data_IF_670827375183
#
_entry.id   IF_670827375183
#
_cell.length_a   1.000
_cell.length_b   1.000
_cell.length_c   1.000
_cell.angle_alpha   90.00
_cell.angle_beta   90.00
_cell.angle_gamma   90.00
#
_symmetry.space_group_name_H-M   'P 1'
#
loop_
_entity.id
_entity.type
_entity.pdbx_description
1 polymer ?
#
# COMPACT_ATOMS: atom_id res chain seq x y z
N UNK A 1 -17.84 30.97 3.05
CA UNK A 1 -16.57 30.63 2.10
C UNK A 1 -15.99 29.48 2.78
N UNK A 2 -15.95 28.56 2.17
CA UNK A 2 -15.46 27.50 2.61
C UNK A 2 -13.83 27.15 2.20
N UNK A 3 -12.90 26.93 2.94
CA UNK A 3 -11.57 27.00 2.44
C UNK A 3 -11.67 25.24 2.35
N UNK A 4 -10.75 25.34 1.31
CA UNK A 4 -10.82 23.83 0.58
C UNK A 4 -9.94 23.24 1.50
N UNK A 5 -10.01 21.85 1.32
CA UNK A 5 -9.10 21.27 1.96
C UNK A 5 -7.75 20.90 2.11
N UNK A 6 -7.14 21.81 1.18
CA UNK A 6 -5.77 21.68 0.61
C UNK A 6 -5.45 23.37 1.16
N UNK A 7 -5.84 24.32 1.21
CA UNK A 7 -5.41 25.22 2.52
C UNK A 7 -5.61 25.34 3.73
N UNK A 8 -5.57 24.05 4.17
CA UNK A 8 -5.24 23.93 5.84
C UNK A 8 -4.60 22.94 5.85
N UNK A 9 -3.73 22.46 4.90
CA UNK A 9 -2.59 21.08 5.03
C UNK A 9 -1.76 21.69 6.16
N UNK A 10 -1.26 23.10 5.86
CA UNK A 10 -0.49 23.69 7.15
C UNK A 10 -0.70 23.72 8.51
N UNK A 11 -1.81 23.68 9.08
CA UNK A 11 -1.99 22.90 10.50
C UNK A 11 -1.69 22.18 11.27
N UNK A 12 -0.77 22.45 12.33
CA UNK A 12 0.11 21.39 13.04
C UNK A 12 -0.64 21.52 14.66
N UNK A 13 -0.61 20.47 15.24
CA UNK A 13 -1.67 20.39 16.27
C UNK A 13 -0.96 19.50 17.18
N UNK A 14 -0.40 19.61 18.90
CA UNK A 14 0.01 18.78 19.38
C UNK A 14 -0.92 18.21 20.18
N UNK A 15 -1.26 17.13 20.42
CA UNK A 15 -1.87 16.04 21.10
C UNK A 15 -1.59 15.22 22.25
N UNK A 16 -1.35 14.91 23.61
CA UNK A 16 -1.19 14.25 24.31
C UNK A 16 0.63 14.13 23.96
N UNK A 17 1.52 14.96 23.60
CA UNK A 17 3.08 15.08 23.23
C UNK A 17 3.39 14.85 21.96
N UNK A 18 2.13 14.48 20.94
CA UNK A 18 2.39 13.69 19.66
C UNK A 18 2.13 14.77 19.11
N UNK A 19 2.79 14.94 18.17
CA UNK A 19 3.17 16.23 16.52
C UNK A 19 1.78 15.55 15.99
N UNK A 20 1.02 16.26 15.31
CA UNK A 20 -0.04 15.85 14.62
C UNK A 20 -0.75 17.04 13.58
N UNK A 21 -1.28 16.30 12.39
CA UNK A 21 -1.93 17.50 11.22
C UNK A 21 -3.43 17.14 11.95
N UNK A 22 -4.23 18.77 11.69
CA UNK A 22 -5.64 18.36 11.94
C UNK A 22 -6.41 19.28 10.62
N UNK A 23 -7.30 18.42 10.20
CA UNK A 23 -8.05 19.36 9.58
C UNK A 23 -9.64 18.66 9.69
N UNK A 24 -10.41 19.71 9.37
CA UNK A 24 -12.00 19.86 9.39
C UNK A 24 -12.36 19.50 8.19
N UNK A 25 -12.99 18.36 8.31
CA UNK A 25 -14.12 17.85 6.94
C UNK A 25 -15.37 18.69 6.75
N UNK A 26 -15.27 19.09 5.50
CA UNK A 26 -16.64 20.02 5.26
C UNK A 26 -17.94 19.61 5.70
N UNK A 27 -18.19 18.39 5.54
CA UNK A 27 -19.24 17.43 5.29
C UNK A 27 -19.69 16.59 6.93
N UNK A 28 -18.50 16.57 8.26
CA UNK A 28 -19.05 15.84 9.10
C UNK A 28 -17.92 16.92 10.06
N UNK A 29 -18.68 17.13 11.07
CA UNK A 29 -17.84 17.50 12.51
C UNK A 29 -16.77 16.58 13.31
N UNK A 30 -16.65 15.77 12.18
CA UNK A 30 -15.02 14.66 12.50
C UNK A 30 -13.77 15.20 12.43
N UNK A 31 -13.47 16.09 13.26
CA UNK A 31 -11.91 16.43 13.09
C UNK A 31 -11.15 14.93 12.75
N UNK A 32 -10.23 15.35 11.25
CA UNK A 32 -9.16 14.17 10.97
C UNK A 32 -8.08 14.36 11.33
N UNK A 33 -7.20 13.26 12.45
CA UNK A 33 -5.76 13.85 12.79
C UNK A 33 -4.80 12.78 12.35
N UNK A 34 -3.81 13.47 11.36
CA UNK A 34 -2.37 12.10 11.12
C UNK A 34 -1.42 12.76 12.05
N UNK A 35 -0.52 11.92 12.36
CA UNK A 35 0.58 11.79 13.69
C UNK A 35 1.46 12.24 12.50
N UNK A 36 2.27 13.27 12.80
CA UNK A 36 3.63 13.75 11.76
C UNK A 36 4.64 13.17 12.16
N UNK A 37 5.13 12.14 11.77
CA UNK A 37 6.55 11.21 12.13
C UNK A 37 7.95 12.51 12.48
N UNK A 38 8.80 12.45 12.91
CA UNK A 38 9.94 13.15 12.56
C UNK A 38 10.51 12.27 11.46
N UNK A 39 11.59 13.01 11.20
CA UNK A 39 12.04 12.44 9.75
C UNK A 39 13.18 11.67 9.73
N UNK A 40 13.98 11.44 10.70
CA UNK A 40 15.05 10.55 11.53
C UNK A 40 14.31 9.26 12.05
N UNK A 41 13.03 9.53 12.06
CA UNK A 41 12.07 8.15 12.40
C UNK A 41 11.36 7.27 11.22
N UNK A 42 11.50 8.21 9.66
CA UNK A 42 10.86 8.02 8.84
C UNK A 42 11.06 6.25 8.13
N UNK A 43 12.36 6.10 8.34
CA UNK A 43 12.78 4.81 7.76
C UNK A 43 12.38 3.60 8.90
N UNK A 44 12.48 4.15 9.91
CA UNK A 44 11.70 3.07 11.39
C UNK A 44 10.12 2.97 10.98
N UNK A 45 9.00 3.86 10.60
CA UNK A 45 8.37 3.50 10.48
C UNK A 45 7.61 3.01 8.89
N UNK A 46 8.54 3.40 7.89
CA UNK A 46 8.35 2.05 6.91
C UNK A 46 8.91 1.03 6.97
N UNK A 47 9.60 0.65 8.34
CA UNK A 47 9.68 -0.55 8.60
C UNK A 47 8.69 -1.15 9.06
N UNK A 48 8.07 -0.42 9.94
CA UNK A 48 7.02 -0.69 11.19
C UNK A 48 5.65 -1.13 10.03
N UNK A 49 4.96 0.22 9.32
CA UNK A 49 4.47 0.06 8.33
C UNK A 49 4.33 -0.63 7.08
N UNK A 50 4.99 -1.73 7.06
CA UNK A 50 5.26 -2.91 6.36
C UNK A 50 4.27 -4.14 6.29
N UNK A 51 3.34 -3.24 6.23
CA UNK A 51 1.69 -4.00 5.99
C UNK A 51 2.22 -4.62 4.29
N UNK A 52 2.19 -5.66 4.08
CA UNK A 52 2.05 -6.32 2.87
C UNK A 52 1.86 -5.96 1.92
N UNK A 53 0.47 -5.03 2.05
CA UNK A 53 -0.21 -4.22 0.68
C UNK A 53 0.65 -3.66 0.21
N UNK A 54 1.32 -2.50 0.83
CA UNK A 54 2.37 -1.70 0.51
C UNK A 54 3.63 -1.46 -0.24
N UNK A 55 3.68 -3.12 0.23
CA UNK A 55 5.56 -3.57 -0.06
C UNK A 55 6.12 -3.04 -1.61
N UNK A 56 5.16 -3.03 -2.81
CA UNK A 56 5.79 -3.27 -4.03
C UNK A 56 5.99 -1.48 -3.99
N UNK A 57 5.00 -0.35 -3.49
CA UNK A 57 5.37 0.96 -3.60
C UNK A 57 6.73 1.38 -2.80
N UNK A 58 7.06 0.62 -1.68
CA UNK A 58 7.96 0.90 -0.65
C UNK A 58 9.08 0.72 -1.35
N UNK A 59 8.86 -1.08 -2.16
CA UNK A 59 10.27 -1.29 -2.78
C UNK A 59 10.32 -0.79 -4.13
N UNK A 60 9.57 0.24 -4.59
CA UNK A 60 9.92 1.22 -5.56
C UNK A 60 10.86 2.57 -5.38
N UNK A 61 10.30 3.23 -4.32
CA UNK A 61 10.46 4.24 -3.31
C UNK A 61 12.26 3.91 -2.85
N UNK A 62 12.47 2.54 -2.38
CA UNK A 62 13.54 2.67 -1.68
C UNK A 62 14.72 1.94 -2.67
N UNK A 63 14.33 1.99 -4.11
CA UNK A 63 15.52 2.14 -5.20
C UNK A 63 15.50 3.19 -5.92
N UNK A 64 14.27 4.11 -6.07
CA UNK A 64 14.49 5.47 -6.49
C UNK A 64 15.30 6.06 -5.46
N UNK A 65 15.40 6.17 -3.83
CA UNK A 65 16.08 6.84 -2.95
C UNK A 65 17.45 6.47 -2.48
N UNK A 66 17.83 5.43 -3.28
CA UNK A 66 19.00 4.80 -2.91
C UNK A 66 20.23 5.87 -2.36
N UNK A 67 20.57 6.83 -3.46
CA UNK A 67 21.20 7.33 -3.37
C UNK A 67 21.41 8.54 -2.50
N UNK A 68 19.91 9.18 -2.43
CA UNK A 68 19.46 9.95 -1.63
C UNK A 68 18.10 9.56 -0.75
N UNK A 69 18.18 9.00 0.35
CA UNK A 69 17.08 8.26 1.18
C UNK A 69 16.12 9.42 2.10
N UNK A 70 16.53 10.94 2.03
CA UNK A 70 16.25 11.74 2.85
C UNK A 70 15.23 12.51 1.97
N UNK A 71 15.34 12.21 0.33
CA UNK A 71 14.46 12.82 -0.32
C UNK A 71 13.42 11.89 -0.81
N UNK A 72 13.09 11.18 0.11
CA UNK A 72 12.31 9.85 -0.79
C UNK A 72 10.73 10.38 -1.13
N UNK A 73 10.55 11.63 -0.50
CA UNK A 73 8.98 12.36 -0.62
C UNK A 73 8.91 13.11 -2.09
N UNK A 74 9.93 13.26 -2.90
CA UNK A 74 10.22 14.19 -3.63
C UNK A 74 10.05 13.32 -5.09
N UNK A 75 10.45 11.95 -4.63
CA UNK A 75 10.00 10.76 -5.24
C UNK A 75 8.39 10.01 -5.67
N UNK A 76 7.86 10.70 -4.70
CA UNK A 76 6.80 9.71 -4.26
C UNK A 76 5.56 10.15 -5.32
N UNK A 77 5.95 11.29 -6.11
CA UNK A 77 4.44 11.52 -7.50
C UNK A 77 5.42 10.74 -8.63
N UNK A 78 6.64 10.50 -8.57
CA UNK A 78 7.24 9.79 -9.91
C UNK A 78 6.53 8.11 -9.31
N UNK A 79 6.92 7.42 -8.11
CA UNK A 79 6.74 6.46 -8.09
C UNK A 79 5.54 5.85 -7.74
N UNK A 80 4.44 6.74 -7.18
CA UNK A 80 3.08 6.62 -7.52
C UNK A 80 2.35 6.54 -9.50
N UNK A 81 3.01 7.47 -10.04
CA UNK A 81 2.61 7.76 -11.17
C UNK A 81 2.78 6.27 -11.72
N UNK A 82 4.37 5.36 -11.53
CA UNK A 82 4.64 4.50 -11.95
C UNK A 82 4.00 3.35 -11.50
N UNK A 83 3.52 3.26 -10.48
CA UNK A 83 3.02 2.41 -9.54
C UNK A 83 1.28 2.37 -10.22
N UNK A 84 0.71 3.13 -10.73
CA UNK A 84 -0.46 3.20 -11.42
C UNK A 84 -1.04 3.30 -12.61
N UNK A 85 0.45 3.35 -13.24
CA UNK A 85 0.90 3.22 -14.87
C UNK A 85 1.17 1.98 -15.13
N UNK A 86 1.59 1.14 -14.56
CA UNK A 86 2.25 -0.16 -14.46
C UNK A 86 1.09 -1.30 -14.49
N UNK A 87 1.48 -2.27 -15.02
CA UNK A 87 0.82 -3.97 -14.92
C UNK A 87 1.35 -4.22 -13.23
N UNK A 88 0.54 -4.55 -12.64
CA UNK A 88 0.48 -5.26 -11.20
C UNK A 88 0.63 -6.83 -11.16
N UNK A 89 1.68 -7.46 -11.05
CA UNK A 89 1.94 -8.93 -11.12
C UNK A 89 0.56 -9.48 -10.26
N UNK A 90 -0.03 -8.98 -9.17
CA UNK A 90 -1.11 -9.87 -8.66
C UNK A 90 -2.20 -9.49 -9.43
N UNK A 91 -2.57 -8.59 -10.28
CA UNK A 91 -4.13 -8.17 -10.98
C UNK A 91 -3.45 -9.05 -12.07
N UNK A 92 -2.57 -8.86 -12.88
CA UNK A 92 -2.26 -8.53 -14.11
C UNK A 92 -3.08 -7.50 -14.69
N UNK A 93 -3.22 -6.41 -13.74
CA UNK A 93 -3.75 -5.57 -14.95
C UNK A 93 -2.94 -4.03 -14.09
N UNK A 94 -3.46 -2.53 -14.62
CA UNK A 94 -2.91 -1.31 -14.54
C UNK A 94 -3.84 -0.96 -13.80
N UNK A 95 -3.52 -0.63 -12.50
CA UNK A 95 -3.99 -0.19 -10.95
C UNK A 95 -5.23 1.33 -11.70
N UNK A 96 -5.00 2.45 -12.66
CA UNK A 96 -5.57 3.39 -13.16
C UNK A 96 -7.02 2.49 -13.73
N UNK A 97 -6.07 1.92 -14.71
CA UNK A 97 -7.44 0.98 -15.61
C UNK A 97 -8.69 0.52 -14.72
N UNK A 98 -8.35 -0.36 -14.00
CA UNK A 98 -9.07 -0.92 -12.92
C UNK A 98 -10.33 0.23 -12.20
N UNK A 99 -9.81 1.72 -11.97
CA UNK A 99 -10.37 2.30 -10.98
C UNK A 99 -11.19 3.39 -11.83
N UNK A 100 -10.34 4.09 -12.78
CA UNK A 100 -10.94 4.92 -13.19
C UNK A 100 -11.06 4.80 -14.83
N UNK A 101 -11.43 3.15 -15.19
CA UNK A 101 -12.09 2.95 -16.86
C UNK A 101 -10.76 3.06 -17.49
N UNK A 102 -9.88 3.79 -17.62
CA UNK A 102 -8.79 4.33 -18.60
C UNK A 102 -7.30 5.06 -18.00
N UNK A 103 -6.41 4.33 -18.89
CA UNK A 103 -4.86 4.61 -18.82
C UNK A 103 -4.41 5.94 -18.93
N UNK A 104 -4.04 6.14 -17.53
CA UNK A 104 -3.09 7.47 -17.57
C UNK A 104 -2.41 8.02 -18.93
N UNK A 105 -2.50 9.35 -19.20
CA UNK A 105 -1.66 10.13 -20.04
C UNK A 105 -0.37 10.06 -19.34
N UNK A 106 0.90 9.75 -19.68
CA UNK A 106 2.21 9.84 -19.26
C UNK A 106 3.01 10.71 -20.03
N UNK A 107 4.22 11.25 -19.81
CA UNK A 107 5.01 12.30 -20.40
C UNK A 107 5.72 11.71 -21.62
N UNK A 108 5.55 10.24 -21.82
CA UNK A 108 6.16 9.80 -22.83
C UNK A 108 4.97 10.02 -24.44
N UNK A 109 3.58 9.65 -23.73
CA UNK A 109 2.51 9.59 -24.93
C UNK A 109 2.32 11.22 -25.40
N UNK A 110 2.71 11.96 -24.55
CA UNK A 110 3.08 13.53 -24.87
C UNK A 110 4.11 13.92 -26.06
N UNK A 111 4.99 12.89 -25.60
CA UNK A 111 6.03 13.37 -26.65
C UNK A 111 6.06 12.88 -27.95
N UNK A 112 5.38 11.23 -27.78
CA UNK A 112 5.09 10.59 -28.99
C UNK A 112 4.04 10.30 -29.61
N UNK A 113 3.27 11.08 -29.23
CA UNK A 113 1.11 11.26 -29.44
C UNK A 113 1.03 10.22 -28.96
N UNK A 114 -0.05 9.45 -29.01
CA UNK A 114 -0.85 7.96 -28.96
C UNK A 114 -1.24 8.13 -30.34
N UNK A 115 -1.28 7.08 -30.41
CA UNK A 115 -2.16 5.76 -31.49
C UNK A 115 -3.35 7.13 -32.28
N UNK A 116 -3.55 7.48 -33.16
CA UNK A 116 -5.00 7.99 -33.76
C UNK A 116 -5.38 6.77 -34.28
N UNK A 117 -6.55 6.84 -33.57
CA UNK A 117 -7.75 5.38 -34.01
C UNK A 117 -9.14 5.34 -33.18
N UNK A 118 -9.26 5.98 -32.61
CA UNK A 118 -10.51 6.25 -31.61
C UNK A 118 -11.85 7.08 -32.66
N UNK A 119 -12.25 6.32 -33.72
CA UNK A 119 -13.61 7.18 -34.04
C UNK A 119 -14.67 7.84 -33.74
N UNK A 120 -14.84 8.88 -33.53
CA UNK A 120 -15.99 9.59 -32.89
C UNK A 120 -17.29 8.49 -32.80
N UNK A 121 -17.23 8.02 -31.53
CA UNK A 121 -18.11 7.25 -30.82
C UNK A 121 -19.54 8.37 -30.12
N UNK A 122 -20.89 7.66 -30.38
CA UNK A 122 -21.45 7.95 -29.71
C UNK A 122 -21.14 7.82 -28.06
N UNK A 123 -21.78 8.89 -27.17
CA UNK A 123 -21.44 8.60 -25.91
C UNK A 123 -21.97 7.36 -25.33
N UNK A 124 -23.13 6.18 -25.88
CA UNK A 124 -24.09 5.86 -25.66
C UNK A 124 -23.30 4.26 -25.85
N UNK A 125 -22.59 4.34 -27.59
CA UNK A 125 -21.46 3.23 -27.43
C UNK A 125 -20.42 2.81 -26.93
N UNK A 126 -19.97 4.06 -26.79
CA UNK A 126 -19.02 4.63 -25.86
C UNK A 126 -18.75 3.48 -24.58
N UNK A 127 -19.77 4.15 -23.42
CA UNK A 127 -20.62 4.04 -22.40
C UNK A 127 -20.41 2.33 -22.40
N UNK A 128 -21.61 1.50 -23.73
CA UNK A 128 -21.52 0.03 -23.90
C UNK A 128 -20.19 -0.52 -23.88
N UNK A 129 -19.51 0.07 -24.46
CA UNK A 129 -18.33 -0.71 -25.12
C UNK A 129 -17.18 -0.72 -23.79
N UNK A 130 -17.21 0.53 -23.03
CA UNK A 130 -16.07 0.40 -21.97
C UNK A 130 -16.88 -0.65 -20.81
N UNK A 131 -18.24 -0.67 -20.69
CA UNK A 131 -18.71 -1.42 -19.72
C UNK A 131 -18.11 -2.55 -20.21
N UNK A 132 -18.60 -3.54 -21.12
CA UNK A 132 -17.94 -4.93 -21.81
C UNK A 132 -16.71 -5.17 -21.43
N UNK A 133 -15.70 -4.10 -21.62
CA UNK A 133 -14.52 -3.90 -21.05
C UNK A 133 -14.13 -4.09 -20.04
N UNK A 134 -14.36 -3.31 -19.28
CA UNK A 134 -14.30 -3.25 -17.75
C UNK A 134 -15.28 -4.78 -17.38
N UNK A 135 -16.10 -5.60 -17.53
CA UNK A 135 -16.27 -6.75 -17.52
C UNK A 135 -15.32 -7.71 -17.30
N UNK A 136 -15.25 -7.88 -18.48
CA UNK A 136 -14.17 -9.22 -19.11
C UNK A 136 -12.68 -8.73 -18.31
N UNK A 137 -12.72 -7.26 -18.20
CA UNK A 137 -11.22 -6.72 -17.52
C UNK A 137 -11.09 -7.41 -15.99
N UNK A 138 -12.07 -7.20 -15.23
CA UNK A 138 -12.42 -7.69 -14.03
C UNK A 138 -12.47 -9.23 -13.53
N UNK A 139 -13.02 -10.02 -14.42
CA UNK A 139 -13.19 -11.62 -14.35
C UNK A 139 -11.80 -12.14 -14.49
N UNK A 140 -10.90 -11.80 -15.57
CA UNK A 140 -9.85 -11.62 -15.81
C UNK A 140 -8.88 -11.73 -14.70
N UNK A 141 -8.55 -10.29 -14.38
CA UNK A 141 -8.31 -10.01 -12.70
C UNK A 141 -8.73 -10.96 -11.66
N UNK A 142 -9.89 -11.06 -11.47
CA UNK A 142 -10.73 -12.08 -10.10
C UNK A 142 -9.42 -13.62 -10.50
N UNK A 143 -9.55 -13.79 -11.59
CA UNK A 143 -9.15 -15.33 -11.73
C UNK A 143 -7.49 -15.35 -11.58
N UNK A 144 -6.92 -14.48 -11.93
CA UNK A 144 -5.90 -14.41 -11.86
C UNK A 144 -5.24 -13.73 -10.45
N UNK A 145 -5.71 -12.90 -9.51
CA UNK A 145 -6.04 -12.64 -7.88
C UNK A 145 -6.24 -13.77 -7.29
N UNK A 146 -6.89 -14.58 -7.88
CA UNK A 146 -7.65 -16.17 -6.98
C UNK A 146 -6.46 -16.76 -6.77
N UNK A 147 -5.77 -17.04 -8.48
CA UNK A 147 -4.53 -17.98 -8.40
C UNK A 147 -3.02 -17.59 -7.30
N UNK A 148 -3.17 -16.19 -7.77
CA UNK A 148 -1.53 -15.63 -6.66
C UNK A 148 -1.54 -15.85 -5.42
N UNK A 149 -3.30 -15.73 -4.90
CA UNK A 149 -3.72 -15.67 -3.64
C UNK A 149 -3.29 -17.47 -3.04
N UNK A 150 -3.88 -18.14 -3.71
CA UNK A 150 -3.61 -19.60 -3.55
C UNK A 150 -2.04 -19.76 -3.48
N UNK A 151 -1.52 -19.28 -4.50
CA UNK A 151 0.09 -19.62 -4.86
C UNK A 151 0.75 -18.67 -3.68
N UNK A 152 0.70 -17.61 -3.03
CA UNK A 152 1.34 -17.34 -2.30
C UNK A 152 0.87 -17.44 -0.76
N UNK A 153 -0.38 -18.35 -0.72
CA UNK A 153 -0.74 -19.16 0.65
C UNK A 153 -0.04 -20.72 0.93
N UNK A 154 0.18 -21.13 -0.69
CA UNK A 154 0.96 -22.47 0.03
C UNK A 154 2.36 -21.77 0.02
N UNK A 155 2.84 -20.78 -0.60
CA UNK A 155 4.41 -20.83 -0.42
C UNK A 155 4.54 -19.97 1.23
N UNK A 156 3.35 -19.49 1.93
CA UNK A 156 3.51 -19.13 3.05
C UNK A 156 2.90 -20.42 3.86
N UNK A 157 2.53 -21.73 3.65
CA UNK A 157 1.93 -22.38 4.39
C UNK A 157 3.28 -23.27 4.57
N UNK A 158 4.00 -23.60 3.23
CA UNK A 158 5.34 -24.34 3.63
C UNK A 158 6.21 -23.46 3.87
N UNK A 159 6.59 -22.58 4.37
CA UNK A 159 7.52 -21.72 4.86
C UNK A 159 6.82 -21.56 7.06
N UNK A 160 5.85 -21.88 7.29
CA UNK A 160 4.88 -21.79 8.78
C UNK A 160 5.34 -23.20 9.42
N UNK A 161 6.28 -24.10 8.67
CA UNK A 161 6.52 -25.27 9.64
C UNK A 161 7.34 -24.76 9.76
N UNK A 162 7.18 -24.44 11.96
CA UNK A 162 7.91 -23.92 12.99
C UNK A 162 8.83 -25.30 13.59
N UNK A 163 9.62 -25.73 14.10
CA UNK A 163 9.95 -26.55 14.91
C UNK A 163 8.62 -27.16 15.91
N UNK A 164 8.71 -28.32 15.87
CA UNK A 164 7.50 -28.92 16.70
C UNK A 164 7.74 -28.99 17.85
N UNK A 165 6.85 -28.48 18.96
CA UNK A 165 7.34 -28.35 20.37
C UNK A 165 6.66 -29.24 21.01
N UNK A 166 8.00 -29.69 21.83
CA UNK A 166 7.38 -31.17 22.60
C UNK A 166 7.49 -30.60 24.11
N UNK A 167 6.33 -31.63 25.05
CA UNK A 167 6.31 -30.95 26.61
C UNK A 167 7.78 -31.14 26.76
N UNK A 168 8.26 -30.84 28.16
CA UNK A 168 9.52 -30.23 28.19
C UNK A 168 10.72 -29.36 27.14
N UNK A 169 10.19 -28.61 26.24
CA UNK A 169 11.44 -27.90 25.67
C UNK A 169 10.82 -26.48 25.98
N UNK A 170 12.14 -25.96 26.16
CA UNK A 170 12.57 -24.15 26.51
C UNK A 170 12.07 -23.38 25.12
N UNK A 171 11.50 -22.46 25.54
CA UNK A 171 10.83 -21.73 24.30
C UNK A 171 10.53 -20.25 24.80
N UNK A 172 10.94 -19.15 23.75
CA UNK A 172 10.62 -17.78 24.30
C UNK A 172 9.59 -17.20 23.27
N UNK A 173 8.85 -16.29 24.22
CA UNK A 173 7.30 -15.85 23.65
C UNK A 173 8.01 -14.75 22.90
N UNK A 174 7.13 -14.46 21.71
CA UNK A 174 7.49 -13.15 21.07
C UNK A 174 6.22 -12.00 21.94
N UNK A 175 6.79 -10.81 22.09
CA UNK A 175 5.95 -9.92 23.22
C UNK A 175 5.36 -9.10 22.26
N UNK A 176 4.01 -9.02 22.09
CA UNK A 176 3.38 -7.85 20.84
C UNK A 176 3.56 -6.45 21.13
N UNK A 177 3.97 -6.29 22.24
CA UNK A 177 3.70 -4.68 21.88
C UNK A 177 5.40 -4.06 21.94
N UNK A 178 5.40 -3.58 20.64
CA UNK A 178 6.91 -2.91 20.16
C UNK A 178 6.56 -1.52 21.16
N UNK A 179 7.75 -1.76 21.90
CA UNK A 179 8.34 -0.45 22.07
C UNK A 179 9.83 -0.49 21.65
N UNK A 180 10.17 0.75 20.57
CA UNK A 180 11.93 0.69 20.08
C UNK A 180 13.12 0.45 20.95
N UNK A 181 12.42 0.27 22.05
CA UNK A 181 13.88 -0.64 22.61
C UNK A 181 13.38 -1.78 23.63
N UNK A 182 12.27 -2.36 23.72
CA UNK A 182 11.84 -3.47 24.03
C UNK A 182 12.14 -4.46 23.65
N UNK A 183 12.34 -5.39 24.82
CA UNK A 183 13.02 -7.01 24.28
C UNK A 183 11.85 -7.72 23.82
N UNK A 184 12.17 -8.27 22.12
CA UNK A 184 11.28 -8.97 21.39
C UNK A 184 10.68 -9.80 21.54
N UNK A 185 11.68 -10.61 22.87
CA UNK A 185 11.36 -11.94 23.15
C UNK A 185 11.23 -11.82 24.77
N UNK A 186 10.59 -12.59 25.49
CA UNK A 186 10.03 -13.06 26.56
C UNK A 186 10.57 -14.35 27.27
N UNK A 187 11.27 -15.15 28.20
CA UNK A 187 11.28 -16.09 28.42
C UNK A 187 12.41 -16.57 29.35
N UNK A 188 13.15 -17.55 29.20
CA UNK A 188 12.74 -19.00 28.55
C UNK A 188 11.81 -19.27 29.42
N UNK A 189 10.30 -19.78 28.40
CA UNK A 189 9.08 -20.73 28.90
C UNK A 189 9.39 -22.11 28.28
N UNK A 190 8.59 -22.82 29.88
CA UNK A 190 8.40 -24.30 29.52
C UNK A 190 7.41 -24.87 28.90
N UNK A 191 7.16 -25.46 28.05
CA UNK A 191 6.24 -26.06 27.19
C UNK A 191 5.72 -27.35 27.87
N UNK A 192 4.26 -26.85 28.59
CA UNK A 192 3.86 -28.32 29.63
C UNK A 192 3.24 -28.93 28.67
N UNK A 193 2.43 -28.48 27.59
CA UNK A 193 1.42 -29.93 27.13
C UNK A 193 0.68 -28.93 25.48
N UNK A 194 0.93 -30.35 24.51
CA UNK A 194 -0.05 -29.77 23.22
C UNK A 194 -1.21 -29.97 23.63
N UNK A 195 -1.94 -28.71 23.00
CA UNK A 195 -3.14 -28.48 22.76
C UNK A 195 -3.51 -29.24 21.28
N UNK A 196 -4.30 -29.93 20.98
CA UNK A 196 -4.92 -30.94 20.19
C UNK A 196 -6.06 -29.58 18.83
#
# INVERSE_FOLDING_TARGET
>A
MFRSLWSQRHRLTLRDGILCRAWEAPDREEEKVLQVVPRRNISEVLRAVRNHKHRTLIDMLAKVSIDQPEDWDVHLDRVLLAYQSSVHHTTGAIPCRLIFGRELRLPVDVIYGLPHGAQAETTGVYVQRLRHELERLFDTVRAKAGLERRRQKIWRDKKAHGHVYEPGDQVWLQVPVKTKLGAHWEGPYLVQKKLD
#
